data_IF_489208913297
#
_entry.id   IF_489208913297
#
_cell.length_a   1.000
_cell.length_b   1.000
_cell.length_c   1.000
_cell.angle_alpha   90.00
_cell.angle_beta   90.00
_cell.angle_gamma   90.00
#
_symmetry.space_group_name_H-M   'P 1'
#
loop_
_entity.id
_entity.type
_entity.pdbx_description
1 polymer ?
#
# COMPACT_ATOMS: atom_id res chain seq x y z
N UNK A 1 -25.18 2.48 19.27
CA UNK A 1 -24.99 1.91 17.91
C UNK A 1 -23.78 1.15 17.95
N UNK A 2 -23.98 -0.21 17.06
CA UNK A 2 -22.63 -0.66 16.81
C UNK A 2 -22.36 -1.09 15.72
N UNK A 3 -21.00 -1.05 15.26
CA UNK A 3 -20.40 -1.21 13.36
C UNK A 3 -19.27 -2.78 13.71
N UNK A 4 -20.19 -3.55 12.83
CA UNK A 4 -18.98 -4.62 12.43
C UNK A 4 -17.64 -4.84 11.25
N UNK A 5 -16.46 -4.21 11.70
CA UNK A 5 -15.24 -3.99 11.14
C UNK A 5 -14.90 -5.19 10.42
N UNK A 6 -14.38 -6.13 8.83
CA UNK A 6 -14.16 -7.28 8.91
C UNK A 6 -12.78 -7.27 8.33
N UNK A 7 -11.61 -7.61 8.85
CA UNK A 7 -10.18 -7.50 8.68
C UNK A 7 -9.75 -6.53 9.26
N UNK A 8 -8.23 -6.73 10.06
CA UNK A 8 -7.79 -6.11 10.51
C UNK A 8 -6.36 -5.10 9.68
N UNK A 9 -6.22 -5.48 8.50
CA UNK A 9 -5.53 -4.46 8.09
C UNK A 9 -5.59 -3.23 8.19
N UNK A 10 -4.92 -2.21 7.13
CA UNK A 10 -4.37 -0.71 7.11
C UNK A 10 -5.94 -0.19 6.96
N UNK A 11 -6.96 -0.62 5.96
CA UNK A 11 -7.96 0.28 5.84
C UNK A 11 -9.11 -0.32 7.24
N UNK A 12 -9.07 -1.81 7.45
CA UNK A 12 -10.14 -1.70 8.39
C UNK A 12 -9.42 -1.48 10.28
N UNK A 13 -8.63 -1.04 9.73
CA UNK A 13 -7.70 -0.18 11.64
C UNK A 13 -8.18 0.88 11.52
N UNK A 14 -7.91 1.67 10.15
CA UNK A 14 -8.23 3.07 10.12
C UNK A 14 -9.48 3.22 10.27
N UNK A 15 -11.06 2.72 9.81
CA UNK A 15 -11.88 2.55 9.89
C UNK A 15 -12.54 2.40 11.48
N UNK A 16 -12.05 1.64 11.90
CA UNK A 16 -12.54 1.12 13.07
C UNK A 16 -12.33 2.59 13.89
N UNK A 17 -10.71 2.91 14.15
CA UNK A 17 -10.14 3.92 14.97
C UNK A 17 -11.07 5.15 14.48
N UNK A 18 -11.70 5.60 13.29
CA UNK A 18 -12.57 6.58 12.74
C UNK A 18 -14.26 7.08 13.62
N UNK A 19 -14.72 5.38 13.82
CA UNK A 19 -15.39 5.26 13.80
C UNK A 19 -15.93 4.97 15.86
N UNK A 20 -14.85 4.56 16.15
CA UNK A 20 -14.46 4.50 17.85
C UNK A 20 -14.12 5.92 18.68
N UNK A 21 -13.53 6.59 17.43
CA UNK A 21 -13.19 8.11 18.24
C UNK A 21 -14.13 8.56 18.42
N UNK A 22 -15.09 8.67 17.61
CA UNK A 22 -16.59 9.24 17.37
C UNK A 22 -17.76 8.49 18.29
N UNK A 23 -17.35 7.66 19.24
CA UNK A 23 -18.29 7.07 20.40
C UNK A 23 -19.51 5.84 20.02
N UNK A 24 -18.54 5.31 18.81
CA UNK A 24 -19.29 3.99 18.39
C UNK A 24 -18.35 3.29 18.69
N UNK A 25 -19.93 2.51 19.28
CA UNK A 25 -18.85 0.89 19.10
C UNK A 25 -18.73 0.12 18.18
N UNK A 26 -17.60 -0.67 18.25
CA UNK A 26 -16.70 -1.43 16.70
C UNK A 26 -16.56 -2.81 17.03
N UNK A 27 -17.24 -3.86 16.42
CA UNK A 27 -16.53 -5.17 16.85
C UNK A 27 -15.35 -5.21 15.60
N UNK A 28 -14.14 -5.23 15.76
CA UNK A 28 -13.14 -6.09 14.52
C UNK A 28 -13.03 -6.97 14.96
N UNK A 29 -13.38 -7.81 13.77
CA UNK A 29 -13.05 -9.62 13.24
C UNK A 29 -11.84 -9.29 12.37
N UNK A 30 -10.56 -10.30 12.76
CA UNK A 30 -9.42 -10.42 12.78
C UNK A 30 -9.48 -11.96 12.53
N UNK A 31 -9.18 -12.43 11.63
CA UNK A 31 -9.31 -13.99 11.08
C UNK A 31 -7.64 -15.01 11.66
N UNK A 32 -6.43 -13.82 11.97
CA UNK A 32 -5.41 -14.16 13.21
C UNK A 32 -5.43 -14.23 14.44
N UNK A 33 -4.80 -15.09 14.81
CA UNK A 33 -3.94 -15.50 14.56
C UNK A 33 -4.17 -17.38 14.35
N UNK A 34 -5.77 -17.49 13.85
CA UNK A 34 -6.27 -18.89 13.65
C UNK A 34 -6.13 -19.63 12.42
N UNK A 35 -5.98 -18.17 11.53
CA UNK A 35 -6.07 -18.95 10.16
C UNK A 35 -5.29 -17.50 9.43
N UNK A 36 -4.19 -17.64 8.63
CA UNK A 36 -3.22 -16.69 7.97
C UNK A 36 -3.32 -17.01 6.12
N UNK A 37 -2.93 -15.52 5.59
CA UNK A 37 -3.28 -15.95 4.41
C UNK A 37 -1.54 -15.67 3.67
N UNK A 38 -1.33 -16.60 2.73
CA UNK A 38 0.17 -16.68 2.46
C UNK A 38 1.11 -15.96 2.52
N UNK A 39 0.57 -14.25 2.43
CA UNK A 39 1.63 -13.15 2.49
C UNK A 39 1.74 -13.03 4.13
N UNK A 40 0.83 -12.80 5.05
CA UNK A 40 0.75 -12.98 6.03
C UNK A 40 1.65 -13.87 7.28
N UNK A 41 2.89 -13.28 7.81
CA UNK A 41 3.78 -14.10 8.99
C UNK A 41 3.29 -13.71 10.06
N UNK A 42 3.19 -12.14 10.39
CA UNK A 42 2.95 -11.66 11.91
C UNK A 42 1.31 -11.63 12.92
N UNK A 43 1.22 -11.95 13.50
CA UNK A 43 -0.27 -11.85 14.47
C UNK A 43 -0.96 -10.61 14.68
N UNK A 44 0.32 -9.32 14.81
CA UNK A 44 0.11 -8.21 14.50
C UNK A 44 -0.80 -7.50 13.44
N UNK A 45 -2.05 -6.84 13.75
CA UNK A 45 -2.60 -5.49 12.48
C UNK A 45 -1.69 -4.85 11.70
N UNK A 46 -2.73 -4.50 10.33
CA UNK A 46 -1.79 -3.83 9.38
C UNK A 46 -0.54 -4.23 8.89
N UNK A 47 -0.36 -5.27 9.05
CA UNK A 47 1.06 -6.06 8.35
C UNK A 47 1.25 -5.45 7.01
N UNK A 48 2.58 -4.73 6.41
CA UNK A 48 2.76 -4.44 5.37
C UNK A 48 3.85 -6.07 4.38
N UNK A 49 2.99 -6.41 3.61
CA UNK A 49 3.49 -7.66 3.30
C UNK A 49 4.58 -7.77 2.29
N UNK A 50 3.76 -6.67 1.29
CA UNK A 50 4.80 -6.66 0.14
C UNK A 50 6.52 -5.44 0.15
N UNK A 51 6.12 -4.39 0.84
CA UNK A 51 7.55 -3.47 1.31
C UNK A 51 6.74 -2.49 2.41
N UNK A 52 8.15 -2.60 3.34
CA UNK A 52 8.07 -1.48 4.34
C UNK A 52 7.95 0.12 3.82
N UNK A 53 7.62 0.36 2.65
CA UNK A 53 8.10 1.79 1.88
C UNK A 53 6.31 2.45 2.29
N UNK A 54 5.70 3.40 2.36
CA UNK A 54 4.68 3.97 1.74
C UNK A 54 4.89 5.14 0.86
N UNK A 55 5.76 5.10 -0.24
CA UNK A 55 6.40 5.64 -1.37
C UNK A 55 6.50 7.15 -0.85
N UNK A 56 6.72 8.00 -1.69
CA UNK A 56 7.01 8.95 -1.91
C UNK A 56 6.81 10.44 -0.45
N UNK A 57 7.10 10.63 0.20
CA UNK A 57 6.22 11.88 1.35
C UNK A 57 6.75 13.27 0.77
N UNK A 58 7.06 13.68 -0.19
CA UNK A 58 7.03 14.97 -1.05
C UNK A 58 5.21 15.22 -1.36
N UNK A 59 5.83 16.67 -1.30
CA UNK A 59 4.12 17.04 -1.53
C UNK A 59 3.96 17.32 -3.18
N UNK A 60 5.30 17.11 -3.93
CA UNK A 60 5.04 17.51 -5.36
C UNK A 60 4.60 15.67 -6.28
N UNK A 61 4.37 14.66 -5.60
CA UNK A 61 3.79 13.88 -5.49
C UNK A 61 2.54 13.03 -5.17
N UNK A 62 1.53 12.68 -5.78
CA UNK A 62 0.12 12.76 -5.19
C UNK A 62 -0.17 11.97 -3.78
N UNK A 63 0.84 10.36 -3.68
CA UNK A 63 0.68 9.83 -2.33
C UNK A 63 1.27 10.85 -1.49
N UNK A 64 2.40 11.77 -1.84
CA UNK A 64 2.81 12.81 -0.34
C UNK A 64 1.80 13.56 -0.23
N UNK A 65 0.88 13.81 -1.37
CA UNK A 65 -0.51 14.87 -0.99
C UNK A 65 -1.32 13.93 -0.20
N UNK A 66 -1.59 12.39 -0.61
CA UNK A 66 -2.41 12.07 0.05
C UNK A 66 -2.12 11.92 2.03
N UNK A 67 -1.32 11.31 2.00
CA UNK A 67 -0.65 11.08 3.59
C UNK A 67 -0.50 12.58 4.08
N UNK A 68 -0.52 13.89 3.55
CA UNK A 68 -0.52 15.11 4.31
C UNK A 68 -2.01 15.25 4.36
N UNK A 69 -2.96 15.10 3.72
CA UNK A 69 -4.29 15.36 3.74
C UNK A 69 -4.96 14.36 5.38
N UNK A 70 -4.70 13.32 5.03
CA UNK A 70 -4.72 11.82 6.01
C UNK A 70 -4.36 12.45 7.42
N UNK A 71 -3.04 13.12 7.52
CA UNK A 71 -2.07 13.93 8.96
C UNK A 71 -3.12 14.89 9.40
N UNK A 72 -3.56 15.65 8.66
CA UNK A 72 -4.45 17.11 9.06
C UNK A 72 -5.51 16.17 9.17
N UNK A 73 -6.35 15.05 9.33
CA UNK A 73 -7.58 14.60 9.26
C UNK A 73 -7.46 13.65 10.45
N UNK A 74 -6.27 13.30 10.64
CA UNK A 74 -6.09 12.84 12.05
C UNK A 74 -6.13 11.19 11.82
N UNK A 75 -5.81 10.65 10.87
CA UNK A 75 -5.22 9.34 10.08
C UNK A 75 -4.31 8.26 11.34
N UNK A 76 -4.63 7.29 12.03
CA UNK A 76 -4.03 6.19 12.70
C UNK A 76 -2.70 6.15 11.98
N UNK A 77 -2.87 5.37 11.06
CA UNK A 77 -2.00 4.86 10.03
C UNK A 77 -1.02 5.77 10.17
N UNK A 78 -1.19 6.74 9.32
CA UNK A 78 -0.37 8.09 9.12
C UNK A 78 0.44 8.20 10.40
N UNK A 79 -0.27 8.75 11.74
CA UNK A 79 0.31 8.40 12.76
C UNK A 79 1.32 7.75 13.28
N UNK A 80 1.04 6.48 13.20
CA UNK A 80 1.78 5.15 13.90
C UNK A 80 3.08 4.87 12.55
N UNK A 81 2.68 5.41 11.20
CA UNK A 81 3.60 5.60 10.52
C UNK A 81 4.74 6.57 10.30
N UNK A 82 4.33 7.73 10.47
CA UNK A 82 5.58 8.78 11.37
C UNK A 82 6.05 8.54 12.26
N UNK A 83 6.11 7.35 13.64
CA UNK A 83 6.17 7.25 15.02
C UNK A 83 7.68 6.19 14.61
N UNK A 84 7.33 5.45 13.29
CA UNK A 84 7.59 4.25 13.34
C UNK A 84 8.75 4.60 12.38
N UNK A 85 8.83 5.68 11.40
CA UNK A 85 9.58 6.05 10.43
C UNK A 85 11.03 5.41 10.64
N UNK A 86 12.08 4.65 9.22
CA UNK A 86 12.69 4.60 9.11
C UNK A 86 13.64 5.63 8.02
N UNK A 87 14.63 5.90 7.36
CA UNK A 87 15.90 7.00 6.50
C UNK A 87 15.30 5.86 5.60
N UNK A 88 15.02 6.50 4.12
CA UNK A 88 14.28 5.96 2.97
C UNK A 88 14.51 7.27 2.03
N UNK A 89 15.47 8.58 2.41
CA UNK A 89 15.42 9.54 1.28
C UNK A 89 13.91 10.29 1.36
N UNK A 90 13.31 10.46 0.03
CA UNK A 90 12.24 11.14 -0.20
C UNK A 90 10.76 10.13 0.25
N UNK A 91 11.19 8.73 0.79
CA UNK A 91 10.05 8.23 0.90
C UNK A 91 9.73 8.37 2.36
N UNK A 92 9.01 7.96 2.64
CA UNK A 92 8.26 7.28 4.49
C UNK A 92 8.60 5.51 3.85
N UNK A 93 9.27 5.51 4.43
CA UNK A 93 9.16 3.94 4.98
C UNK A 93 9.23 4.09 6.86
N UNK A 94 8.80 2.55 6.75
CA UNK A 94 8.56 2.15 8.47
C UNK A 94 9.44 1.07 9.03
N UNK A 95 9.87 0.79 9.83
CA UNK A 95 10.15 -0.59 10.54
C UNK A 95 8.33 -0.97 10.65
N UNK A 96 8.51 -2.09 10.01
CA UNK A 96 7.75 -2.99 9.62
C UNK A 96 7.21 -3.57 10.65
N UNK A 97 7.99 -4.10 11.76
CA UNK A 97 6.75 -4.66 13.10
C UNK A 97 6.43 -3.87 14.12
N UNK A 98 8.08 -2.79 13.77
CA UNK A 98 6.98 -1.75 15.21
C UNK A 98 6.16 -1.11 14.72
N UNK A 99 6.03 -1.07 13.50
CA UNK A 99 5.00 -0.47 12.60
C UNK A 99 3.15 -0.59 13.31
N UNK A 100 3.52 -2.26 12.82
CA UNK A 100 1.94 -3.42 12.85
C UNK A 100 1.46 -3.36 14.38
N UNK A 101 3.21 -3.63 15.15
CA UNK A 101 2.51 -3.51 16.73
C UNK A 101 1.98 -2.25 17.34
N UNK A 102 2.65 -1.48 16.47
CA UNK A 102 1.76 -0.13 17.42
C UNK A 102 0.35 0.06 16.74
N UNK A 103 0.18 -0.08 15.77
CA UNK A 103 -1.47 -0.10 15.09
C UNK A 103 -1.97 -1.09 15.88
N UNK A 104 -1.42 -2.09 16.15
CA UNK A 104 -2.00 -2.84 16.74
C UNK A 104 -2.25 -2.65 18.21
N UNK A 105 -1.42 -2.38 18.92
CA UNK A 105 -1.41 -1.54 20.49
C UNK A 105 -2.69 -0.71 20.56
N UNK A 106 -2.56 0.34 19.93
CA UNK A 106 -3.32 1.69 19.73
C UNK A 106 -5.06 0.68 19.36
N UNK A 107 -4.96 -0.05 18.42
CA UNK A 107 -6.52 -0.25 18.41
C UNK A 107 -7.21 -1.22 19.16
N UNK A 108 -6.13 -2.06 20.08
CA UNK A 108 -6.54 -3.35 21.04
C UNK A 108 -6.94 -2.24 22.29
N UNK A 109 -6.01 -1.54 22.97
CA UNK A 109 -6.62 -0.27 23.94
C UNK A 109 -7.47 0.45 23.72
N UNK A 110 -8.18 0.51 22.47
CA UNK A 110 -9.21 1.73 22.43
C UNK A 110 -10.82 1.51 23.26
N UNK A 111 -11.32 2.09 24.16
CA UNK A 111 -12.11 1.60 24.50
C UNK A 111 -13.27 1.20 23.87
N UNK A 112 -13.84 1.80 22.75
CA UNK A 112 -14.64 1.57 21.99
C UNK A 112 -14.86 0.69 21.07
N UNK A 113 -13.22 -0.22 20.43
CA UNK A 113 -12.87 -1.28 19.81
C UNK A 113 -13.16 -2.39 20.56
N UNK A 114 -14.08 -3.79 20.48
CA UNK A 114 -13.98 -4.78 20.33
C UNK A 114 -13.21 -5.70 19.62
N UNK A 115 -11.64 -6.52 19.77
CA UNK A 115 -11.38 -7.22 18.82
C UNK A 115 -11.84 -8.98 19.02
N UNK A 116 -12.29 -9.44 17.43
CA UNK A 116 -12.78 -11.05 17.82
C UNK A 116 -12.12 -11.62 16.76
N UNK A 117 -10.84 -12.51 17.08
CA UNK A 117 -9.99 -13.43 16.52
C UNK A 117 -10.49 -14.71 15.93
N UNK A 118 -11.58 -14.26 15.28
CA UNK A 118 -12.13 -15.35 14.33
C UNK A 118 -12.42 -15.01 12.95
N UNK A 119 -12.16 -15.74 11.78
CA UNK A 119 -13.07 -15.70 10.54
C UNK A 119 -14.23 -15.34 10.67
N UNK A 120 -14.28 -14.25 9.77
CA UNK A 120 -16.33 -14.29 8.95
C UNK A 120 -16.16 -14.91 7.69
N UNK A 121 -17.03 -15.51 7.54
CA UNK A 121 -17.04 -16.30 6.26
C UNK A 121 -18.72 -16.01 5.85
N UNK A 122 -19.36 -14.99 5.95
CA UNK A 122 -20.55 -14.18 5.37
C UNK A 122 -20.59 -12.75 5.83
N UNK A 123 -20.95 -11.89 5.32
CA UNK A 123 -21.31 -10.28 5.75
C UNK A 123 -22.78 -11.08 6.50
N UNK A 124 -22.61 -9.93 7.52
CA UNK A 124 -23.84 -10.15 8.53
C UNK A 124 -25.29 -9.37 7.75
N UNK A 125 -26.10 -10.39 8.12
CA UNK A 125 -27.44 -10.34 7.36
C UNK A 125 -27.76 -8.63 8.50
N UNK A 126 -27.85 -7.93 9.24
CA UNK A 126 -28.39 -7.33 9.89
C UNK A 126 -27.32 -6.64 10.54
N UNK A 127 -27.41 -5.37 10.75
CA UNK A 127 -26.51 -4.02 11.29
C UNK A 127 -25.63 -3.40 10.26
N UNK A 128 -24.68 -2.57 10.94
CA UNK A 128 -23.93 -1.71 9.64
C UNK A 128 -22.62 -2.42 9.64
N UNK A 129 -21.92 -2.78 8.83
CA UNK A 129 -20.71 -3.39 8.44
C UNK A 129 -19.93 -2.64 7.61
N UNK A 130 -18.79 -2.78 7.82
CA UNK A 130 -17.42 -2.26 6.55
C UNK A 130 -16.82 -3.28 6.30
N UNK A 131 -16.40 -4.17 5.64
CA UNK A 131 -15.96 -5.15 4.53
C UNK A 131 -14.19 -4.44 4.12
N UNK A 132 -13.70 -4.76 4.70
CA UNK A 132 -12.03 -4.36 4.77
C UNK A 132 -11.28 -5.63 5.06
N UNK A 133 -11.67 -6.59 4.75
CA UNK A 133 -10.53 -7.63 4.83
C UNK A 133 -9.26 -7.52 3.61
N UNK A 134 -9.35 -6.88 2.61
CA UNK A 134 -8.21 -6.80 1.89
C UNK A 134 -8.00 -7.89 0.54
N UNK A 135 -7.31 -7.77 -0.18
CA UNK A 135 -6.99 -8.11 -1.63
C UNK A 135 -6.62 -9.91 -1.25
N UNK A 136 -6.09 -10.65 -0.05
CA UNK A 136 -6.22 -11.99 0.27
C UNK A 136 -7.27 -12.36 1.17
N UNK A 137 -8.67 -12.14 0.81
CA UNK A 137 -9.77 -12.73 1.31
C UNK A 137 -9.92 -14.11 1.62
N UNK A 138 -10.82 -14.36 2.85
CA UNK A 138 -10.81 -16.05 2.52
C UNK A 138 -11.71 -16.49 1.21
N UNK A 139 -11.32 -17.50 0.63
CA UNK A 139 -12.22 -18.27 -0.34
C UNK A 139 -13.73 -18.09 0.16
N UNK A 140 -14.59 -18.46 1.76
CA UNK A 140 -15.35 -18.15 1.96
C UNK A 140 -16.16 -17.49 2.04
N UNK A 141 -15.18 -15.82 2.85
CA UNK A 141 -15.92 -14.32 2.72
C UNK A 141 -15.93 -14.57 0.78
N UNK A 142 -14.79 -14.71 0.25
CA UNK A 142 -15.02 -13.80 -0.90
C UNK A 142 -16.18 -14.15 -1.85
N UNK A 143 -16.36 -15.82 -1.27
CA UNK A 143 -17.67 -16.38 -1.87
C UNK A 143 -18.93 -15.41 -1.63
N UNK A 144 -19.36 -15.17 -0.42
CA UNK A 144 -20.26 -14.95 0.05
C UNK A 144 -20.41 -13.44 -0.41
N UNK A 145 -19.69 -12.63 -0.24
CA UNK A 145 -19.58 -11.20 -1.04
C UNK A 145 -19.80 -11.36 -2.88
N UNK A 146 -19.52 -12.22 -3.27
CA UNK A 146 -19.69 -12.98 -4.93
C UNK A 146 -21.32 -13.10 -5.14
N UNK A 147 -21.71 -13.53 -4.65
CA UNK A 147 -22.74 -13.92 -3.98
C UNK A 147 -24.06 -12.89 -3.75
N UNK A 148 -23.70 -11.81 -2.87
CA UNK A 148 -24.45 -11.04 -2.12
C UNK A 148 -24.39 -9.79 -3.39
N UNK A 149 -23.36 -9.21 -4.08
CA UNK A 149 -23.09 -8.57 -4.88
C UNK A 149 -23.60 -9.12 -6.91
N UNK A 150 -23.90 -10.25 -6.73
CA UNK A 150 -24.06 -11.03 -8.18
C UNK A 150 -23.06 -11.25 -8.88
N UNK A 151 -23.03 -11.52 -10.49
CA UNK A 151 -21.70 -12.39 -11.08
C UNK A 151 -21.36 -11.05 -11.83
N UNK A 152 -20.36 -10.85 -12.07
CA UNK A 152 -19.49 -10.52 -12.40
C UNK A 152 -18.88 -8.64 -12.05
N UNK A 153 -19.07 -8.89 -10.34
CA UNK A 153 -19.08 -7.88 -9.51
C UNK A 153 -17.16 -7.90 -9.11
N UNK A 154 -16.94 -9.17 -9.15
CA UNK A 154 -15.71 -9.89 -8.51
C UNK A 154 -14.44 -9.53 -9.78
N UNK A 155 -13.61 -9.11 -9.23
CA UNK A 155 -12.24 -9.39 -10.67
C UNK A 155 -10.97 -9.83 -9.60
N UNK A 156 -9.97 -10.62 -10.40
CA UNK A 156 -9.13 -11.03 -9.63
C UNK A 156 -8.09 -10.19 -10.83
N UNK A 157 -6.67 -9.81 -9.81
CA UNK A 157 -5.42 -9.87 -10.34
C UNK A 157 -4.22 -10.44 -9.40
N UNK A 158 -3.26 -10.65 -10.33
CA UNK A 158 -1.82 -11.39 -9.30
C UNK A 158 -1.04 -10.07 -9.08
N UNK A 159 -0.36 -9.82 -7.60
CA UNK A 159 0.45 -9.72 -6.99
C UNK A 159 1.61 -10.12 -6.81
N UNK A 160 2.81 -9.64 -6.70
CA UNK A 160 4.53 -10.31 -6.16
C UNK A 160 4.91 -9.52 -5.02
N UNK A 161 5.71 -9.96 -4.02
CA UNK A 161 6.35 -9.60 -3.05
C UNK A 161 7.43 -9.55 -3.25
N UNK A 162 8.68 -8.52 -3.32
CA UNK A 162 9.96 -8.80 -3.40
C UNK A 162 10.78 -9.09 -1.88
N UNK A 163 11.65 -10.18 -2.10
CA UNK A 163 12.46 -10.62 -1.50
C UNK A 163 13.87 -9.46 -0.42
N UNK A 164 13.94 -10.27 0.79
CA UNK A 164 14.57 -9.81 2.09
C UNK A 164 15.64 -10.06 1.95
N UNK A 165 17.03 -10.05 2.48
CA UNK A 165 18.49 -10.04 2.55
C UNK A 165 18.64 -9.87 3.83
N UNK A 166 19.87 -10.26 4.62
CA UNK A 166 19.96 -9.59 5.64
C UNK A 166 21.43 -9.19 5.12
N UNK A 167 21.84 -7.45 6.18
CA UNK A 167 22.99 -6.82 5.54
C UNK A 167 24.04 -7.75 5.72
N UNK A 168 24.31 -8.01 6.89
CA UNK A 168 25.67 -8.79 6.90
C UNK A 168 25.94 -9.70 5.46
N UNK A 169 25.03 -10.34 5.28
CA UNK A 169 25.25 -11.15 3.75
C UNK A 169 25.50 -10.25 2.71
N UNK A 170 25.67 -8.82 2.52
CA UNK A 170 25.64 -8.27 1.39
C UNK A 170 26.87 -7.67 1.21
N UNK A 171 27.83 -8.05 0.31
CA UNK A 171 29.07 -7.55 -0.12
C UNK A 171 28.88 -5.91 -0.48
N UNK A 172 29.54 -5.28 0.05
CA UNK A 172 29.77 -3.89 0.72
C UNK A 172 31.01 -3.69 0.03
N UNK A 173 32.08 -4.30 -0.49
CA UNK A 173 32.94 -4.69 -0.98
C UNK A 173 32.64 -3.92 -2.69
N UNK A 174 31.59 -4.48 -3.05
CA UNK A 174 30.89 -4.59 -4.64
C UNK A 174 29.78 -3.43 -4.29
N UNK A 175 29.05 -2.97 -3.67
CA UNK A 175 28.29 -1.69 -3.47
C UNK A 175 28.62 -0.59 -2.54
N UNK A 176 27.54 0.22 -2.98
CA UNK A 176 27.97 1.62 -1.77
C UNK A 176 26.50 2.12 -1.34
N UNK A 177 26.69 3.41 -0.58
CA UNK A 177 25.26 3.75 -0.15
C UNK A 177 25.57 5.06 -1.25
N UNK A 178 23.88 5.38 -1.37
CA UNK A 178 23.59 6.92 -1.93
C UNK A 178 22.18 6.71 -2.25
N UNK A 179 22.02 8.01 -2.24
CA UNK A 179 20.50 8.63 -3.07
C UNK A 179 20.49 9.04 -3.94
N UNK A 180 19.74 8.68 -5.42
CA UNK A 180 19.10 8.94 -6.15
C UNK A 180 19.50 10.54 -6.80
N UNK A 181 20.66 11.16 -7.47
CA UNK A 181 21.00 12.70 -7.44
C UNK A 181 21.33 13.51 -6.23
N UNK A 182 21.77 12.42 -4.93
CA UNK A 182 22.21 13.33 -3.89
C UNK A 182 20.77 14.25 -3.44
N UNK A 183 19.93 13.18 -3.47
CA UNK A 183 18.67 13.98 -2.58
C UNK A 183 18.35 13.02 -1.40
N UNK A 184 18.46 14.00 -0.53
CA UNK A 184 18.27 13.69 1.32
C UNK A 184 19.22 12.64 1.80
N UNK A 185 19.35 11.85 2.67
CA UNK A 185 20.27 11.08 3.40
C UNK A 185 20.97 9.57 1.87
N UNK A 186 21.81 9.24 2.18
CA UNK A 186 22.51 8.35 1.16
C UNK A 186 22.06 7.03 1.87
N UNK A 187 20.22 6.41 1.82
CA UNK A 187 20.16 5.69 2.73
C UNK A 187 19.60 4.06 1.68
N UNK A 188 20.18 4.02 0.29
CA UNK A 188 20.00 2.71 -0.32
C UNK A 188 21.37 2.25 -0.72
N UNK A 189 21.30 1.38 -0.73
CA UNK A 189 22.74 0.24 -0.99
C UNK A 189 22.39 0.19 -2.29
N UNK A 190 23.47 0.63 -3.66
CA UNK A 190 23.10 0.35 -4.65
C UNK A 190 24.27 -0.67 -4.94
N UNK A 191 23.73 -1.51 -5.40
CA UNK A 191 24.07 -2.79 -6.75
C UNK A 191 24.62 -2.82 -7.70
N UNK A 192 26.27 -2.21 -8.15
CA UNK A 192 26.33 -1.85 -9.86
C UNK A 192 26.47 -3.32 -10.45
N UNK A 193 26.12 -3.24 -11.63
CA UNK A 193 26.28 -3.98 -13.15
C UNK A 193 27.11 -3.85 -13.95
N UNK A 194 27.60 -4.64 -14.34
CA UNK A 194 28.53 -4.44 -15.92
C UNK A 194 27.35 -4.49 -16.80
N UNK A 195 28.06 -3.98 -18.35
CA UNK A 195 26.80 -4.97 -18.90
C UNK A 195 26.95 -6.12 -19.15
N UNK A 196 27.88 -7.06 -19.26
CA UNK A 196 28.29 -8.69 -19.18
C UNK A 196 27.51 -9.01 -18.08
N UNK A 197 28.00 -8.57 -17.01
CA UNK A 197 27.05 -8.85 -15.97
C UNK A 197 25.22 -8.99 -15.82
N UNK A 198 24.95 -7.88 -16.72
CA UNK A 198 23.66 -7.42 -16.75
C UNK A 198 22.96 -8.22 -17.77
N UNK A 199 23.98 -8.51 -18.70
CA UNK A 199 23.45 -9.61 -20.14
C UNK A 199 23.37 -11.38 -19.26
N UNK A 200 24.17 -11.15 -18.55
CA UNK A 200 24.30 -12.78 -17.73
C UNK A 200 23.04 -13.03 -17.05
N UNK A 201 22.79 -12.08 -16.08
CA UNK A 201 21.73 -11.69 -15.05
C UNK A 201 20.26 -11.62 -15.67
N UNK A 202 20.01 -10.94 -17.04
CA UNK A 202 18.86 -11.12 -18.06
C UNK A 202 18.05 -12.32 -18.26
N UNK A 203 19.74 -12.99 -19.41
CA UNK A 203 19.25 -14.00 -19.48
C UNK A 203 18.69 -15.17 -18.64
N UNK A 204 19.41 -14.84 -17.43
CA UNK A 204 18.86 -16.08 -16.20
C UNK A 204 17.89 -16.04 -15.77
N UNK A 205 17.25 -14.47 -15.35
CA UNK A 205 15.93 -14.38 -15.11
C UNK A 205 14.93 -14.42 -16.15
N UNK A 206 15.19 -14.25 -17.54
CA UNK A 206 13.83 -14.40 -18.28
C UNK A 206 13.79 -15.61 -18.68
N UNK A 207 14.39 -16.84 -18.35
CA UNK A 207 14.46 -17.97 -18.62
C UNK A 207 14.76 -18.94 -17.30
N UNK A 208 14.62 -18.51 -16.34
CA UNK A 208 14.09 -18.81 -14.94
C UNK A 208 12.92 -19.74 -14.62
N UNK A 209 12.56 -21.01 -14.10
CA UNK A 209 11.44 -21.30 -13.86
C UNK A 209 10.62 -20.64 -12.62
N UNK A 210 9.17 -20.63 -13.02
CA UNK A 210 8.20 -19.58 -12.50
C UNK A 210 7.40 -20.75 -11.26
N UNK A 211 6.81 -20.59 -10.66
CA UNK A 211 5.93 -20.90 -9.61
C UNK A 211 4.93 -21.31 -10.17
N UNK A 212 4.07 -22.65 -10.20
CA UNK A 212 3.03 -22.55 -10.90
C UNK A 212 2.00 -21.93 -10.34
N UNK A 213 1.00 -21.39 -11.00
CA UNK A 213 -0.47 -20.58 -10.48
C UNK A 213 -1.12 -21.04 -10.50
N UNK A 214 -2.16 -21.55 -9.80
CA UNK A 214 -3.13 -21.87 -9.87
C UNK A 214 -4.41 -21.30 -9.77
N UNK A 215 -4.94 -21.49 -11.02
CA UNK A 215 -6.38 -20.81 -11.75
C UNK A 215 -6.42 -19.66 -12.29
N UNK A 216 -7.34 -20.60 -13.51
CA UNK A 216 -7.29 -19.57 -14.95
C UNK A 216 -6.42 -18.76 -15.51
N UNK A 217 -5.98 -18.40 -16.22
CA UNK A 217 -5.78 -17.72 -17.09
C UNK A 217 -5.66 -16.46 -17.91
N UNK A 218 -6.40 -15.59 -16.88
CA UNK A 218 -6.32 -13.71 -17.08
C UNK A 218 -4.63 -13.75 -16.24
N UNK A 219 -3.79 -13.18 -17.44
CA UNK A 219 -2.72 -12.84 -17.20
C UNK A 219 -2.71 -11.16 -17.08
N UNK A 220 -3.18 -10.88 -16.15
CA UNK A 220 -3.34 -9.42 -16.04
C UNK A 220 -2.57 -9.28 -14.66
N UNK A 221 -1.41 -8.93 -14.84
CA UNK A 221 -0.61 -8.43 -13.51
C UNK A 221 -0.54 -6.77 -13.53
N UNK A 222 -1.31 -6.75 -12.33
CA UNK A 222 -0.96 -4.80 -12.57
C UNK A 222 0.55 -4.76 -12.21
N UNK A 223 0.34 -3.25 -13.41
CA UNK A 223 2.00 -2.73 -13.74
C UNK A 223 2.73 -2.39 -12.53
N UNK A 224 2.13 -1.71 -11.57
CA UNK A 224 2.45 -1.23 -10.33
C UNK A 224 2.95 -1.94 -9.64
N UNK A 225 2.97 -3.70 -9.76
CA UNK A 225 3.36 -4.92 -8.97
C UNK A 225 4.16 -6.06 -10.29
N UNK A 226 4.50 -5.28 -11.06
CA UNK A 226 4.90 -5.91 -12.02
C UNK A 226 5.79 -7.02 -11.78
N UNK A 227 6.11 -8.71 -11.65
CA UNK A 227 7.34 -9.39 -11.80
C UNK A 227 8.31 -8.48 -12.43
N UNK A 228 9.60 -8.76 -11.90
CA UNK A 228 10.93 -8.79 -12.54
C UNK A 228 10.94 -8.94 -13.61
N UNK A 229 11.39 -9.96 -13.19
CA UNK A 229 11.37 -11.50 -14.70
C UNK A 229 10.12 -11.38 -15.94
N UNK A 230 9.00 -10.81 -15.65
CA UNK A 230 7.59 -10.21 -16.74
C UNK A 230 8.18 -8.85 -17.14
N UNK A 231 8.97 -7.93 -16.50
CA UNK A 231 9.44 -6.93 -17.11
C UNK A 231 10.73 -6.81 -17.94
N UNK A 232 11.34 -7.61 -17.84
CA UNK A 232 12.97 -8.40 -18.08
C UNK A 232 12.63 -9.24 -19.54
N UNK A 233 10.73 -9.55 -19.79
CA UNK A 233 10.57 -10.07 -21.30
C UNK A 233 10.48 -9.40 -22.20
N UNK A 234 9.39 -8.14 -21.44
CA UNK A 234 8.65 -6.75 -22.17
C UNK A 234 10.52 -6.30 -23.30
N UNK A 235 11.45 -6.46 -23.08
CA UNK A 235 13.31 -6.19 -24.03
C UNK A 235 13.89 -5.73 -23.03
N UNK A 236 15.02 -6.22 -23.91
CA UNK A 236 16.44 -6.58 -23.00
C UNK A 236 16.44 -5.20 -22.01
N UNK A 237 16.41 -3.94 -22.40
CA UNK A 237 16.79 -2.83 -22.10
C UNK A 237 15.69 -2.63 -20.79
N UNK A 238 14.51 -3.08 -20.78
CA UNK A 238 13.18 -2.49 -19.79
C UNK A 238 13.93 -2.21 -18.15
N UNK A 239 14.46 -2.98 -17.90
CA UNK A 239 14.86 -3.09 -16.32
C UNK A 239 15.99 -1.73 -16.16
N UNK A 240 16.61 -1.11 -17.21
CA UNK A 240 17.44 -0.36 -17.14
C UNK A 240 16.62 0.97 -16.66
N UNK A 241 15.58 1.18 -17.72
CA UNK A 241 14.94 2.27 -17.28
C UNK A 241 13.57 2.28 -16.60
N UNK A 242 13.51 0.64 -15.57
CA UNK A 242 12.90 0.87 -14.65
C UNK A 242 13.28 0.91 -13.14
N UNK A 243 13.35 -0.66 -12.66
CA UNK A 243 14.05 -1.09 -11.34
C UNK A 243 15.16 -0.60 -11.22
N UNK A 244 16.12 -1.21 -12.57
CA UNK A 244 17.53 -1.12 -12.20
C UNK A 244 18.40 0.21 -12.84
N UNK A 245 17.40 0.81 -12.91
CA UNK A 245 17.81 2.22 -13.44
C UNK A 245 18.93 3.17 -12.89
N UNK A 246 20.10 3.10 -13.81
CA UNK A 246 21.45 3.84 -13.23
C UNK A 246 21.31 5.19 -13.05
N UNK A 247 20.87 5.72 -13.39
CA UNK A 247 20.87 7.70 -13.93
C UNK A 247 20.45 8.15 -12.34
N UNK A 248 21.50 9.26 -12.08
CA UNK A 248 21.71 9.86 -10.83
C UNK A 248 22.21 9.08 -9.87
N UNK A 249 23.03 8.14 -10.14
CA UNK A 249 24.11 6.89 -9.41
C UNK A 249 25.27 6.95 -9.80
N UNK A 250 26.27 7.73 -9.17
CA UNK A 250 27.41 7.25 -9.46
C UNK A 250 28.42 6.53 -8.29
N UNK A 251 28.99 5.39 -9.35
CA UNK A 251 29.95 4.42 -8.35
C UNK A 251 31.39 5.11 -8.17
N UNK A 252 31.45 5.50 -6.80
CA UNK A 252 32.56 6.01 -6.13
C UNK A 252 33.98 5.53 -6.52
N UNK A 253 34.27 4.03 -7.14
CA UNK A 253 34.96 3.56 -7.89
C UNK A 253 35.34 3.94 -8.93
N UNK A 254 34.62 4.18 -9.35
CA UNK A 254 34.92 4.45 -11.10
C UNK A 254 34.67 5.89 -11.42
N UNK A 255 33.86 6.51 -10.99
CA UNK A 255 33.20 8.21 -10.86
C UNK A 255 32.21 8.29 -11.65
N UNK A 256 31.63 7.31 -12.37
CA UNK A 256 30.43 7.08 -13.64
C UNK A 256 29.43 6.34 -13.07
N UNK A 257 28.25 6.51 -13.84
CA UNK A 257 27.04 5.75 -13.67
C UNK A 257 26.85 4.46 -13.98
N UNK A 258 27.09 3.19 -13.68
CA UNK A 258 27.01 1.73 -14.20
C UNK A 258 26.12 1.54 -15.30
N UNK A 259 26.15 0.21 -15.96
CA UNK A 259 25.33 -0.28 -16.65
C UNK A 259 24.16 0.03 -15.87
N UNK A 260 24.04 -0.89 -15.11
CA UNK A 260 22.84 -1.28 -14.41
C UNK A 260 22.81 -1.04 -13.00
N UNK A 261 22.17 -0.81 -11.85
CA UNK A 261 21.87 -0.48 -11.04
C UNK A 261 21.00 -1.63 -9.86
N UNK A 262 20.90 -2.37 -9.12
CA UNK A 262 19.83 -3.08 -7.95
C UNK A 262 20.16 -1.92 -7.01
N UNK A 263 19.32 -1.34 -6.03
CA UNK A 263 19.09 -1.08 -4.82
C UNK A 263 18.07 -1.65 -3.92
N UNK A 264 19.04 -1.92 -2.78
CA UNK A 264 18.71 -2.35 -1.83
C UNK A 264 18.11 -1.23 -0.51
N UNK A 265 16.73 -1.33 0.11
CA UNK A 265 16.35 -0.58 1.26
C UNK A 265 16.29 -1.19 2.37
N UNK A 266 16.53 0.02 3.53
CA UNK A 266 15.99 -0.67 4.79
C UNK A 266 15.04 -0.84 4.68
N UNK A 267 14.40 -2.37 5.64
CA UNK A 267 13.32 -3.11 6.12
C UNK A 267 13.05 -2.83 7.21
N UNK A 268 13.81 -2.63 8.21
CA UNK A 268 13.84 -2.73 9.90
C UNK A 268 14.54 -1.12 10.03
N UNK A 269 14.20 -0.93 11.61
CA UNK A 269 15.06 0.31 12.10
C UNK A 269 16.25 0.11 12.56
N UNK A 270 16.93 -1.38 13.00
CA UNK A 270 18.27 -1.59 13.14
C UNK A 270 18.81 -1.75 12.04
N UNK A 271 18.92 -1.73 10.51
CA UNK A 271 19.27 -1.77 9.41
C UNK A 271 20.12 -2.86 9.50
N UNK A 272 19.51 -4.05 9.42
CA UNK A 272 19.81 -5.80 9.81
C UNK A 272 19.09 -6.37 8.26
N UNK A 273 17.88 -5.88 7.82
CA UNK A 273 17.21 -6.14 6.32
C UNK A 273 17.07 -5.55 5.65
N UNK A 274 17.22 -5.87 4.48
CA UNK A 274 17.21 -5.15 2.97
C UNK A 274 16.16 -5.11 2.44
N UNK A 275 15.26 -4.82 1.37
CA UNK A 275 14.42 -5.11 0.68
C UNK A 275 15.38 -4.75 -0.72
N UNK A 276 14.79 -5.27 -1.82
CA UNK A 276 15.57 -5.75 -3.21
C UNK A 276 14.23 -4.92 -3.90
N UNK A 277 14.52 -3.11 -4.17
CA UNK A 277 13.56 -2.69 -4.61
C UNK A 277 13.35 -3.12 -5.83
N UNK A 278 11.82 -3.40 -6.33
CA UNK A 278 11.67 -3.58 -7.56
C UNK A 278 11.43 -5.07 -8.05
N UNK A 279 11.88 -6.01 -7.13
CA UNK A 279 12.04 -7.12 -7.40
C UNK A 279 10.87 -8.31 -7.15
N UNK A 280 9.49 -7.53 -7.19
CA UNK A 280 8.74 -8.47 -7.18
C UNK A 280 8.70 -9.51 -7.85
N UNK A 281 8.40 -10.53 -7.51
CA UNK A 281 8.46 -12.18 -8.35
C UNK A 281 7.64 -12.97 -7.99
N UNK A 282 7.80 -13.67 -9.12
CA UNK A 282 6.96 -15.20 -9.08
C UNK A 282 7.45 -16.39 -9.57
N UNK A 283 9.62 -16.35 -9.21
CA UNK A 283 10.08 -17.41 -9.45
C UNK A 283 10.12 -18.28 -8.13
N UNK A 284 10.53 -19.70 -8.88
CA UNK A 284 10.55 -20.02 -7.28
C UNK A 284 12.00 -19.97 -7.03
N UNK A 285 11.64 -20.18 -5.65
CA UNK A 285 12.51 -19.87 -4.54
C UNK A 285 14.10 -20.34 -4.86
N UNK A 286 14.36 -21.73 -5.56
CA UNK A 286 15.57 -22.23 -5.72
C UNK A 286 15.97 -21.16 -6.72
N UNK A 287 15.44 -20.93 -8.15
CA UNK A 287 15.56 -19.83 -9.14
C UNK A 287 15.69 -18.61 -8.53
N UNK A 288 14.85 -17.98 -7.45
CA UNK A 288 14.96 -16.68 -7.25
C UNK A 288 16.41 -16.63 -6.20
N UNK A 289 16.84 -17.91 -5.35
CA UNK A 289 18.14 -17.63 -5.01
C UNK A 289 19.25 -18.31 -6.05
N UNK A 290 19.81 -18.45 -6.92
CA UNK A 290 20.28 -18.72 -8.06
C UNK A 290 20.51 -17.61 -9.06
N UNK A 291 19.00 -16.96 -9.36
CA UNK A 291 19.44 -15.73 -9.91
C UNK A 291 19.78 -14.44 -9.49
N UNK A 292 19.00 -13.84 -8.50
CA UNK A 292 19.61 -12.96 -7.46
C UNK A 292 21.34 -12.91 -6.88
N UNK A 293 21.77 -13.92 -7.02
CA UNK A 293 23.02 -14.52 -6.27
C UNK A 293 23.79 -14.01 -7.93
N UNK A 294 23.65 -13.87 -8.76
CA UNK A 294 24.61 -12.80 -10.03
C UNK A 294 24.67 -11.86 -9.94
N UNK A 295 24.02 -11.18 -8.83
CA UNK A 295 24.90 -9.82 -8.76
C UNK A 295 25.49 -9.76 -7.77
N UNK A 296 26.84 -9.17 -8.12
CA UNK A 296 27.94 -9.16 -7.25
C UNK A 296 28.05 -9.16 -6.03
N UNK A 297 27.16 -7.86 -5.20
CA UNK A 297 26.77 -7.33 -4.03
C UNK A 297 26.24 -8.88 -2.94
N UNK A 298 25.13 -9.13 -4.16
CA UNK A 298 24.41 -10.48 -3.57
C UNK A 298 24.77 -12.15 -3.42
N UNK A 299 25.95 -11.85 -3.81
CA UNK A 299 26.72 -13.67 -4.54
C UNK A 299 26.52 -14.44 -3.22
N UNK A 300 26.44 -13.64 -2.02
CA UNK A 300 26.34 -14.75 -1.27
C UNK A 300 25.39 -14.22 0.00
N UNK A 301 24.68 -13.68 -0.23
CA UNK A 301 22.97 -13.05 0.08
C UNK A 301 22.16 -14.19 0.55
N UNK A 302 21.68 -13.66 2.14
CA UNK A 302 20.78 -14.96 3.13
C UNK A 302 19.62 -13.73 2.83
N UNK A 303 19.00 -14.64 2.31
CA UNK A 303 17.31 -14.77 2.00
C UNK A 303 16.84 -14.68 3.39
N UNK A 304 16.45 -13.94 3.87
CA UNK A 304 15.45 -13.50 5.02
C UNK A 304 14.12 -14.48 4.57
N UNK A 305 13.46 -13.70 2.98
CA UNK A 305 11.82 -13.93 3.07
C UNK A 305 12.42 -13.48 1.51
N UNK A 306 11.92 -15.08 0.64
CA UNK A 306 11.84 -14.77 -0.89
C UNK A 306 10.84 -14.17 -1.22
N UNK A 307 10.68 -13.88 -2.67
CA UNK A 307 9.69 -13.53 -3.09
C UNK A 307 8.18 -13.76 -3.25
N UNK A 308 7.02 -13.90 -3.23
CA UNK A 308 6.11 -15.24 -3.37
C UNK A 308 4.86 -14.03 -4.38
N UNK A 309 3.73 -14.21 -5.33
CA UNK A 309 2.78 -14.24 -5.64
C UNK A 309 1.48 -14.41 -5.22
N UNK A 310 0.91 -13.22 -5.00
CA UNK A 310 -0.70 -13.49 -4.48
C UNK A 310 -1.64 -13.46 -5.57
N UNK A 311 -2.70 -14.24 -5.81
CA UNK A 311 -3.77 -13.73 -6.33
C UNK A 311 -5.10 -12.66 -5.32
N UNK A 312 -5.07 -11.47 -5.62
CA UNK A 312 -6.02 -10.26 -5.19
C UNK A 312 -7.21 -10.82 -6.00
N UNK A 313 -8.16 -9.99 -4.70
CA UNK A 313 -9.32 -9.85 -5.33
C UNK A 313 -9.93 -8.61 -5.25
N UNK A 314 -10.90 -7.95 -5.91
CA UNK A 314 -11.23 -6.61 -6.48
C UNK A 314 -12.55 -6.60 -6.31
N UNK A 315 -13.35 -5.11 -6.58
CA UNK A 315 -14.31 -5.25 -6.73
C UNK A 315 -14.75 -4.66 -8.30
N UNK A 316 -15.27 -4.53 -8.92
CA UNK A 316 -15.83 -3.68 -10.57
C UNK A 316 -16.79 -2.72 -9.22
N UNK A 317 -16.00 -1.55 -8.86
CA UNK A 317 -16.52 -0.63 -7.86
C UNK A 317 -17.69 -0.03 -9.00
N UNK A 318 -17.23 0.79 -9.97
CA UNK A 318 -18.20 1.75 -10.61
C UNK A 318 -19.51 1.42 -10.60
N UNK A 319 -20.85 2.21 -10.22
CA UNK A 319 -22.17 1.64 -10.05
C UNK A 319 -22.31 0.76 -8.94
N UNK A 320 -21.50 0.43 -8.77
CA UNK A 320 -21.47 -0.54 -7.40
C UNK A 320 -21.69 -0.07 -6.28
N UNK A 321 -20.59 0.72 -5.38
CA UNK A 321 -20.27 1.93 -4.34
C UNK A 321 -20.28 3.28 -4.89
N UNK A 322 -20.92 3.87 -3.91
CA UNK A 322 -20.57 5.50 -3.90
C UNK A 322 -19.17 5.94 -3.62
N UNK A 323 -19.37 6.77 -3.49
CA UNK A 323 -17.97 7.96 -3.37
C UNK A 323 -17.06 7.59 -2.29
N UNK A 324 -17.82 7.31 -1.25
CA UNK A 324 -17.71 7.34 0.44
C UNK A 324 -17.46 5.59 0.62
N UNK A 325 -17.40 4.76 -0.48
CA UNK A 325 -16.95 3.55 -0.73
C UNK A 325 -18.41 2.59 -0.28
N UNK A 326 -19.68 2.99 -0.18
CA UNK A 326 -20.38 2.39 0.57
C UNK A 326 -21.43 2.18 -0.99
N UNK A 327 -21.77 0.85 -0.46
CA UNK A 327 -22.65 -0.11 -1.34
C UNK A 327 -24.01 0.29 -1.90
N UNK A 328 -24.64 0.75 -3.15
CA UNK A 328 -25.74 1.20 -3.56
C UNK A 328 -26.55 0.92 -3.41
N UNK A 329 -27.01 -0.84 -3.39
CA UNK A 329 -27.93 -2.05 -3.34
C UNK A 329 -28.18 -1.86 -1.84
N UNK A 330 -26.97 -1.40 -1.23
CA UNK A 330 -27.37 -2.00 0.70
C UNK A 330 -26.52 -0.70 1.24
N UNK A 331 -27.19 -0.15 1.87
CA UNK A 331 -26.48 0.98 2.64
C UNK A 331 -26.14 0.77 4.17
N UNK A 332 -26.23 -0.15 4.85
CA UNK A 332 -25.88 -0.40 5.78
C UNK A 332 -23.97 -1.03 5.37
N UNK A 333 -23.71 -1.93 4.01
CA UNK A 333 -23.01 -2.36 4.09
C UNK A 333 -21.69 -0.97 3.36
N UNK A 334 -20.60 -0.85 3.63
CA UNK A 334 -18.73 -0.60 2.83
C UNK A 334 -18.31 -1.08 2.35
N UNK A 335 -17.29 -1.06 1.92
CA UNK A 335 -15.82 -1.59 1.74
C UNK A 335 -15.12 -1.20 1.84
N UNK A 336 -14.06 -1.28 1.89
CA UNK A 336 -13.04 -0.75 2.25
C UNK A 336 -11.30 -1.07 1.95
N UNK A 337 -10.24 -0.57 1.73
CA UNK A 337 -9.35 -1.14 1.46
C UNK A 337 -8.79 -1.36 -0.13
N UNK A 338 -7.86 -2.25 -0.30
CA UNK A 338 -7.33 -2.43 -1.82
C UNK A 338 -8.61 -3.10 -2.62
N UNK A 339 -9.59 -4.07 -2.07
CA UNK A 339 -10.33 -4.80 -2.46
C UNK A 339 -11.68 -4.44 -3.48
N UNK A 340 -11.47 -2.66 -2.50
CA UNK A 340 -12.39 -1.51 -4.02
C UNK A 340 -11.94 -0.95 -5.11
N UNK A 341 -10.66 -1.25 -5.45
CA UNK A 341 -10.03 -0.93 -6.72
C UNK A 341 -9.08 0.56 -6.15
N UNK A 342 -8.87 0.75 -5.24
CA UNK A 342 -7.58 1.82 -4.72
C UNK A 342 -6.79 1.08 -4.66
N UNK A 343 -5.30 1.31 -4.96
CA UNK A 343 -3.90 0.20 -5.09
C UNK A 343 -2.98 0.98 -4.24
N UNK A 344 -2.84 0.57 -3.02
CA UNK A 344 -1.38 1.27 -2.36
C UNK A 344 -1.73 1.15 -1.01
N UNK A 345 -0.77 1.27 0.22
CA UNK A 345 -1.00 1.26 1.05
C UNK A 345 -2.30 2.26 1.93
N UNK A 346 -1.41 3.08 1.40
CA UNK A 346 -1.98 5.01 1.88
C UNK A 346 -3.24 5.01 1.27
N UNK A 347 -3.76 4.28 0.00
CA UNK A 347 -5.07 4.43 -0.83
C UNK A 347 -5.97 3.88 0.27
N UNK A 348 -5.61 2.57 0.69
CA UNK A 348 -6.29 1.58 1.69
C UNK A 348 -6.45 2.19 2.60
N UNK A 349 -5.35 2.83 3.81
CA UNK A 349 -6.04 3.78 4.78
C UNK A 349 -6.98 4.70 4.71
N UNK A 350 -6.93 5.44 3.13
CA UNK A 350 -7.62 6.62 2.98
C UNK A 350 -9.36 6.09 2.78
N UNK A 351 -9.22 5.07 2.04
CA UNK A 351 -10.33 4.37 1.64
C UNK A 351 -11.18 4.31 2.65
N UNK A 352 -10.06 3.69 4.16
CA UNK A 352 -11.06 3.08 5.49
C UNK A 352 -11.04 4.03 6.24
N UNK A 353 -10.54 5.29 6.03
CA UNK A 353 -10.49 6.34 6.86
C UNK A 353 -11.80 6.92 6.18
N UNK A 354 -12.34 6.79 4.81
CA UNK A 354 -13.54 7.27 4.56
C UNK A 354 -15.01 6.78 4.67
N UNK A 355 -14.36 5.74 4.66
CA UNK A 355 -15.95 5.00 4.84
C UNK A 355 -15.95 4.93 6.29
N UNK A 356 -15.30 5.02 7.09
CA UNK A 356 -15.70 5.25 8.70
C UNK A 356 -15.95 6.23 9.17
N UNK A 357 -15.05 7.66 8.80
CA UNK A 357 -15.93 8.89 8.71
C UNK A 357 -17.06 8.89 8.84
N UNK A 358 -17.61 8.75 7.10
CA UNK A 358 -18.53 8.97 6.60
C UNK A 358 -19.91 7.56 7.40
N UNK A 359 -19.55 6.37 8.06
CA UNK A 359 -20.49 5.35 8.69
C UNK A 359 -20.98 6.00 9.81
N UNK A 360 -19.91 6.84 10.27
CA UNK A 360 -19.94 7.46 11.91
C UNK A 360 -21.15 8.46 11.49
N UNK A 361 -21.01 9.35 10.85
CA UNK A 361 -21.67 10.77 10.36
C UNK A 361 -23.09 10.32 10.47
N UNK A 362 -23.24 9.05 9.07
CA UNK A 362 -24.49 8.40 8.78
C UNK A 362 -25.05 8.04 10.37
N UNK A 363 -24.76 7.70 10.67
CA UNK A 363 -25.15 6.92 12.05
C UNK A 363 -25.77 8.04 13.42
N UNK A 364 -24.62 9.05 13.15
CA UNK A 364 -25.15 10.14 14.35
C UNK A 364 -26.29 10.50 13.81
N UNK A 365 -26.71 10.90 12.25
CA UNK A 365 -27.58 11.63 11.63
C UNK A 365 -26.84 12.94 11.28
N UNK A 366 -25.42 12.99 11.00
CA UNK A 366 -24.49 14.14 10.20
C UNK A 366 -25.12 13.96 9.01
N UNK A 367 -24.86 15.29 8.00
CA UNK A 367 -24.44 15.06 6.65
C UNK A 367 -23.16 14.77 6.46
N UNK A 368 -22.95 13.88 5.31
CA UNK A 368 -22.06 13.88 4.54
C UNK A 368 -21.33 14.40 4.31
N UNK A 369 -19.41 14.80 4.61
CA UNK A 369 -18.64 15.32 4.18
C UNK A 369 -18.65 15.51 2.95
N UNK A 370 -18.46 16.92 1.94
CA UNK A 370 -18.33 17.00 0.38
C UNK A 370 -16.34 16.90 0.49
N UNK A 371 -16.13 15.38 -0.16
CA UNK A 371 -14.33 15.80 -0.39
C UNK A 371 -14.25 16.08 -1.81
N UNK A 372 -14.32 17.28 -2.25
CA UNK A 372 -14.15 17.66 -3.60
C UNK A 372 -12.86 16.89 -4.69
N UNK A 373 -13.19 16.97 -5.41
CA UNK A 373 -12.47 16.42 -6.59
C UNK A 373 -10.84 16.94 -6.83
N UNK A 374 -11.12 18.00 -6.51
CA UNK A 374 -9.75 19.18 -5.90
C UNK A 374 -8.90 18.17 -4.86
N UNK A 375 -9.23 17.31 -4.04
CA UNK A 375 -8.68 16.77 -2.98
C UNK A 375 -7.98 15.16 -3.54
N UNK A 376 -7.20 14.70 -2.67
CA UNK A 376 -6.46 13.12 -3.37
C UNK A 376 -7.37 12.26 -2.72
N UNK A 377 -8.01 12.73 -1.97
CA UNK A 377 -8.69 11.44 -1.41
C UNK A 377 -10.42 12.05 -1.77
N UNK A 378 -10.73 12.91 -1.91
CA UNK A 378 -11.86 12.57 -2.91
C UNK A 378 -11.91 12.28 -4.75
N UNK A 379 -10.90 12.29 -4.96
CA UNK A 379 -10.78 11.90 -6.38
C UNK A 379 -10.93 10.55 -5.87
N UNK A 380 -9.67 9.54 -4.76
CA UNK A 380 -9.96 8.48 -5.25
C UNK A 380 -11.56 8.01 -5.14
N UNK A 381 -12.11 8.32 -4.58
CA UNK A 381 -13.57 8.12 -3.90
C UNK A 381 -14.40 8.18 -5.16
N UNK A 382 -14.40 9.26 -5.95
CA UNK A 382 -14.91 9.74 -7.30
C UNK A 382 -14.32 8.68 -7.90
N UNK A 383 -13.28 8.40 -8.80
CA UNK A 383 -12.95 7.95 -9.14
C UNK A 383 -13.31 6.08 -8.93
N UNK A 384 -13.27 5.42 -7.64
CA UNK A 384 -13.99 4.06 -7.71
C UNK A 384 -15.59 4.44 -7.91
N UNK A 385 -15.91 4.96 -7.77
CA UNK A 385 -17.88 5.45 -8.11
C UNK A 385 -18.13 5.64 -9.57
N UNK A 386 -17.36 6.64 -10.51
CA UNK A 386 -17.52 6.61 -11.83
C UNK A 386 -17.73 6.26 -12.83
N UNK A 387 -19.05 5.80 -13.05
CA UNK A 387 -19.54 4.55 -13.95
C UNK A 387 -19.22 4.91 -15.26
N UNK A 388 -18.39 6.04 -15.75
CA UNK A 388 -18.10 6.13 -17.00
C UNK A 388 -16.94 6.05 -17.01
N UNK A 389 -15.97 5.43 -16.49
CA UNK A 389 -14.74 4.47 -16.68
C UNK A 389 -14.96 2.97 -17.58
N UNK A 390 -14.71 2.89 -18.47
CA UNK A 390 -15.40 1.77 -19.28
C UNK A 390 -14.38 0.56 -18.80
N UNK A 391 -13.28 0.41 -18.57
CA UNK A 391 -12.37 -0.52 -18.31
C UNK A 391 -11.80 -0.26 -16.76
N UNK A 392 -12.55 -0.41 -16.02
CA UNK A 392 -11.83 -0.27 -14.31
C UNK A 392 -10.47 -1.08 -13.89
N UNK A 393 -9.45 -0.34 -13.42
CA UNK A 393 -8.21 -1.21 -12.99
C UNK A 393 -8.02 -0.55 -11.69
N UNK A 394 -7.48 -1.31 -10.75
CA UNK A 394 -6.96 -0.81 -9.31
C UNK A 394 -6.04 0.62 -9.64
N UNK A 395 -5.98 1.35 -8.51
CA UNK A 395 -5.37 2.65 -9.62
C UNK A 395 -4.87 3.15 -8.19
N UNK A 396 -3.72 3.75 -7.73
CA UNK A 396 -2.92 4.51 -7.18
C UNK A 396 -3.11 5.96 -7.44
N UNK A 397 -3.38 7.12 -5.97
CA UNK A 397 -3.57 8.07 -6.35
C UNK A 397 -2.68 8.95 -7.44
N UNK A 398 -3.32 9.38 -8.19
CA UNK A 398 -2.31 10.21 -9.17
C UNK A 398 -2.74 11.76 -9.14
N UNK A 399 -1.90 12.73 -9.69
CA UNK A 399 -2.35 14.19 -9.90
C UNK A 399 -3.21 14.35 -11.62
N UNK A 400 -3.55 12.94 -12.34
CA UNK A 400 -4.11 12.68 -13.28
C UNK A 400 -5.77 12.92 -12.77
N UNK A 401 -6.30 12.41 -11.69
CA UNK A 401 -7.37 12.16 -11.59
C UNK A 401 -8.00 13.27 -10.92
N UNK A 402 -7.02 14.13 -10.99
CA UNK A 402 -7.54 15.46 -9.94
C UNK A 402 -7.90 16.60 -11.12
N UNK A 403 -8.92 17.87 -10.86
CA UNK A 403 -8.79 19.18 -11.79
C UNK A 403 -7.84 19.24 -12.03
N UNK A 404 -7.40 19.79 -13.77
CA UNK A 404 -6.58 20.73 -13.75
C UNK A 404 -6.16 21.95 -12.68
N UNK A 405 -5.25 23.06 -12.79
CA UNK A 405 -5.57 24.43 -12.31
C UNK A 405 -5.67 25.43 -13.30
N UNK A 406 -6.68 26.22 -12.95
CA UNK A 406 -7.28 27.12 -14.03
C UNK A 406 -6.13 27.73 -14.83
N UNK A 407 -4.69 28.03 -14.05
CA UNK A 407 -3.82 28.59 -15.26
C UNK A 407 -2.52 27.78 -15.50
N UNK A 408 -1.89 28.12 -16.41
CA UNK A 408 -0.71 27.19 -17.03
C UNK A 408 0.39 27.76 -15.91
N UNK A 409 1.24 26.68 -15.32
CA UNK A 409 2.26 26.82 -14.70
C UNK A 409 3.50 26.09 -15.54
N UNK A 410 4.57 26.55 -15.49
CA UNK A 410 5.39 26.01 -16.07
C UNK A 410 6.55 25.16 -15.11
N UNK A 411 6.94 23.83 -15.15
CA UNK A 411 7.56 22.79 -14.62
C UNK A 411 6.61 22.12 -14.10
N UNK A 412 6.78 20.77 -14.40
CA UNK A 412 5.87 19.41 -13.83
C UNK A 412 6.03 19.86 -12.07
N UNK A 413 6.80 20.03 -11.61
CA UNK A 413 7.16 19.91 -10.24
C UNK A 413 6.46 20.90 -9.66
N UNK A 414 6.56 22.12 -10.43
CA UNK A 414 5.89 23.42 -9.92
C UNK A 414 4.49 23.51 -9.94
N UNK A 415 3.84 22.90 -11.18
CA UNK A 415 2.18 22.59 -11.63
C UNK A 415 1.92 21.77 -10.21
N UNK A 416 2.50 20.49 -10.07
CA UNK A 416 1.97 19.86 -8.62
C UNK A 416 2.05 20.01 -7.27
N UNK A 417 2.80 21.36 -7.39
CA UNK A 417 3.10 21.77 -5.70
C UNK A 417 1.96 22.49 -5.68
N UNK A 418 1.75 22.93 -7.16
CA UNK A 418 -0.04 24.30 -7.05
C UNK A 418 -0.77 23.50 -6.48
N UNK A 419 -0.91 22.35 -7.28
CA UNK A 419 -1.92 20.71 -7.13
C UNK A 419 -2.04 20.99 -5.60
N UNK A 420 -1.17 20.31 -4.93
CA UNK A 420 -1.11 19.92 -3.47
C UNK A 420 -1.30 21.45 -2.71
N UNK A 421 -0.98 22.36 -2.98
CA UNK A 421 -1.26 23.69 -2.01
C UNK A 421 -2.89 23.93 -2.11
N UNK A 422 -3.50 23.91 -3.60
CA UNK A 422 -5.28 23.78 -3.37
C UNK A 422 -5.48 23.11 -2.75
N UNK A 423 -5.22 21.66 -2.96
CA UNK A 423 -5.67 20.53 -2.33
C UNK A 423 -6.02 20.92 -0.56
N UNK A 424 -4.96 21.15 -0.34
CA UNK A 424 -4.33 21.58 1.21
C UNK A 424 -5.16 22.58 1.59
N UNK A 425 -5.42 23.67 0.96
CA UNK A 425 -6.66 24.39 1.55
C UNK A 425 -7.72 24.11 1.80
N UNK A 426 -8.50 23.44 0.81
CA UNK A 426 -9.74 22.39 0.97
C UNK A 426 -9.43 21.25 2.27
N UNK A 427 -8.56 20.85 2.62
CA UNK A 427 -8.75 19.71 3.69
C UNK A 427 -8.40 20.63 5.30
N UNK A 428 -8.03 21.86 4.84
CA UNK A 428 -7.69 22.82 5.97
C UNK A 428 -8.74 23.40 6.17
N UNK A 429 -9.80 23.50 5.11
CA UNK A 429 -11.20 23.89 5.59
C UNK A 429 -12.73 23.15 5.66
N UNK A 430 -11.93 21.71 5.55
CA UNK A 430 -12.98 21.01 5.86
C UNK A 430 -12.69 20.22 7.18
N UNK A 431 -11.38 20.40 7.83
CA UNK A 431 -11.10 19.32 9.12
C UNK A 431 -11.65 19.64 10.28
N UNK A 432 -12.43 20.76 10.55
CA UNK A 432 -13.06 21.29 11.73
C UNK A 432 -14.24 20.13 11.48
N UNK A 433 -14.56 19.97 10.84
CA UNK A 433 -16.01 19.49 9.73
C UNK A 433 -15.81 17.45 9.83
N UNK A 434 -14.54 17.26 9.93
CA UNK A 434 -14.08 15.93 9.78
C UNK A 434 -13.93 16.12 11.26
N UNK A 435 -13.32 16.71 12.28
CA UNK A 435 -13.04 16.28 13.61
C UNK A 435 -14.02 16.33 14.48
N UNK A 436 -15.24 16.96 13.95
CA UNK A 436 -16.00 17.45 14.95
C UNK A 436 -16.97 15.84 15.62
N UNK A 437 -17.12 16.03 16.66
CA UNK A 437 -17.20 14.62 17.32
C UNK A 437 -16.15 13.75 17.86
N UNK A 438 -15.04 14.22 17.32
CA UNK A 438 -14.16 13.25 18.23
C UNK A 438 -13.76 13.76 19.16
N UNK A 439 -13.35 12.41 20.28
CA UNK A 439 -13.24 12.63 21.55
C UNK A 439 -11.78 12.82 21.85
N UNK A 440 -11.14 13.48 22.01
CA UNK A 440 -9.77 13.93 22.58
C UNK A 440 -9.43 12.67 23.62
N UNK A 441 -8.42 11.86 23.14
CA UNK A 441 -7.68 11.32 24.44
C UNK A 441 -7.37 11.78 25.28
N UNK A 442 -7.85 11.75 26.68
CA UNK A 442 -6.91 12.27 27.64
C UNK A 442 -5.85 11.52 28.10
N UNK A 443 -4.97 11.79 27.52
CA UNK A 443 -3.31 11.57 28.05
C UNK A 443 -3.40 11.95 29.60
N UNK A 444 -3.63 10.74 30.44
CA UNK A 444 -3.26 10.70 32.10
C UNK A 444 -1.44 10.49 31.43
N UNK A 445 -1.02 11.26 32.07
CA UNK A 445 0.41 11.32 32.17
C UNK A 445 0.80 10.49 33.07
N UNK A 446 1.58 9.12 32.93
CA UNK A 446 1.54 7.87 34.31
C UNK A 446 3.10 8.57 34.15
N UNK A 447 3.07 9.33 35.23
CA UNK A 447 4.93 9.44 35.97
C UNK A 447 5.00 8.74 36.13
#
# INVERSE_FOLDING_TARGET
MQVSVIGAGLAGCEAAWQLARRGIAVTLYEMKPAKRTPAHHSDDFAELCCSNSLRSDQLENAVGLLKEELRRLGSLILACADETRVEAGGALAVDRHGFARLVTERVRSHPNITVIESEVTSIPAEGTVIVASGPLTSDALSAAIAEKLGDGHTLNFYDAAAPLVTYESVDMSSAWFASRYDKGTADYINCPLTAEEYDAFWNALTTAEEAPVHGFEDKHVFEGCMPVEVMARRGHDTLCYGPLKPRGLKDPKTGHEPYAVVQLRRDNAEGSIYNLVGFQTHLRFPEQKRVFSMIPALANAEFVRYGVMHRNTYLNSPGLLDRYYRLIADDRISFAGQMTGVEGYVESAASGFLAGVETARRLLGQAPIDFPRETAIGALGLYVSDTTVANFQPMNVNFGIMPPLGCRIKGKRNKNAELSRRSLEIIDGLRESVLNGVKEESHEDHH
#
